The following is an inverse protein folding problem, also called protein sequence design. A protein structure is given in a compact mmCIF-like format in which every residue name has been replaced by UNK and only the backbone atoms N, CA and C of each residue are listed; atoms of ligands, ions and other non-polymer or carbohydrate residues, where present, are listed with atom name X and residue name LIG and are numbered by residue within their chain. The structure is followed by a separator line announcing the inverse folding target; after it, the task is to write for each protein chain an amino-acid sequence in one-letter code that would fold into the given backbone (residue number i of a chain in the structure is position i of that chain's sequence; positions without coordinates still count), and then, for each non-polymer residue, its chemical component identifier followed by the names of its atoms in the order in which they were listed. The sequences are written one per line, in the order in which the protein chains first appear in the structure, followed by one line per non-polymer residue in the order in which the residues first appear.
data_IF_407245306003
#
_entry.id   IF_407245306003
#
_cell.length_a   1.000
_cell.length_b   1.000
_cell.length_c   1.000
_cell.angle_alpha   90.00
_cell.angle_beta   90.00
_cell.angle_gamma   90.00
#
_symmetry.space_group_name_H-M   'P 1'
#
loop_
_entity.id
_entity.type
_entity.pdbx_description
1 polymer ?
#
# COMPACT_ATOMS: atom_id res chain seq x y z
N UNK A 1 -2.99 -18.99 1.68
CA UNK A 1 -2.97 -17.84 2.47
C UNK A 1 -4.38 -17.19 2.70
N UNK A 2 -4.69 -17.11 1.46
CA UNK A 2 -6.57 -16.64 1.45
C UNK A 2 -7.59 -18.15 2.29
N UNK A 3 -7.17 -18.96 2.27
CA UNK A 3 -7.90 -20.08 2.82
C UNK A 3 -8.16 -20.32 4.41
N UNK A 4 -6.41 -20.08 4.76
CA UNK A 4 -5.98 -19.99 6.16
C UNK A 4 -6.36 -18.51 7.20
N UNK A 5 -6.58 -17.87 6.08
CA UNK A 5 -7.03 -16.08 7.01
C UNK A 5 -8.24 -16.03 6.68
N UNK A 6 -8.79 -16.85 5.96
CA UNK A 6 -10.75 -16.71 6.00
C UNK A 6 -11.41 -16.28 7.34
N UNK A 7 -11.33 -17.50 7.64
CA UNK A 7 -12.13 -17.51 9.34
C UNK A 7 -11.51 -16.85 10.55
N UNK A 8 -10.55 -16.83 10.46
CA UNK A 8 -9.68 -15.52 11.33
C UNK A 8 -10.10 -14.52 12.10
N UNK A 9 -10.67 -13.57 11.69
CA UNK A 9 -11.21 -12.59 11.51
C UNK A 9 -10.14 -11.80 11.45
N UNK A 10 -9.22 -12.22 10.94
CA UNK A 10 -8.13 -10.82 10.08
C UNK A 10 -8.32 -10.83 8.60
N UNK A 11 -8.27 -9.62 8.56
CA UNK A 11 -8.29 -9.01 6.55
C UNK A 11 -7.18 -9.22 5.97
N UNK A 12 -6.94 -10.41 5.15
CA UNK A 12 -5.44 -10.63 4.63
C UNK A 12 -5.10 -9.59 3.57
N UNK A 13 -4.27 -8.78 3.15
CA UNK A 13 -3.77 -7.94 2.10
C UNK A 13 -2.63 -8.40 1.38
N UNK A 14 -2.95 -8.67 0.10
CA UNK A 14 -1.92 -8.56 -0.53
C UNK A 14 -1.53 -7.45 -1.62
N UNK A 15 0.13 -7.42 -1.89
CA UNK A 15 0.66 -5.97 -1.92
C UNK A 15 1.12 -6.18 -3.35
N UNK A 16 0.87 -5.74 -4.73
CA UNK A 16 1.83 -6.27 -5.52
C UNK A 16 3.58 -5.86 -5.04
N UNK A 17 4.72 -6.46 -5.58
CA UNK A 17 5.60 -6.29 -5.52
C UNK A 17 6.14 -5.20 -6.22
N UNK A 18 6.76 -4.13 -5.66
CA UNK A 18 7.87 -2.89 -6.35
C UNK A 18 9.03 -3.37 -5.92
N UNK A 19 9.12 -3.76 -7.45
CA UNK A 19 11.01 -3.25 -7.67
C UNK A 19 11.58 -2.13 -7.46
N UNK A 20 11.99 -1.24 -6.51
CA UNK A 20 12.58 -0.09 -6.23
C UNK A 20 13.92 0.03 -5.66
N UNK A 21 15.28 0.30 -6.53
CA UNK A 21 16.28 -0.20 -6.07
C UNK A 21 17.22 0.65 -6.81
N UNK A 22 17.59 0.96 -8.13
CA UNK A 22 18.45 0.83 -8.84
C UNK A 22 18.12 1.51 -10.37
N UNK A 23 17.07 0.63 -11.13
CA UNK A 23 16.37 1.36 -12.58
C UNK A 23 15.17 1.70 -12.73
N UNK A 24 14.41 2.64 -13.32
CA UNK A 24 13.75 3.31 -14.26
C UNK A 24 12.78 2.27 -14.44
N UNK A 25 12.42 1.24 -14.74
CA UNK A 25 11.84 0.27 -15.43
C UNK A 25 11.34 -1.12 -15.18
N UNK A 26 10.27 -0.63 -13.78
CA UNK A 26 9.06 -1.58 -13.56
C UNK A 26 9.15 -3.03 -14.51
N UNK A 27 9.39 -4.26 -14.23
CA UNK A 27 9.75 -5.35 -14.65
C UNK A 27 7.90 -6.01 -14.14
N UNK A 28 7.32 -5.58 -15.56
CA UNK A 28 5.78 -6.17 -15.03
C UNK A 28 5.70 -7.98 -14.47
N UNK A 29 7.07 -8.23 -15.54
CA UNK A 29 7.09 -10.03 -15.30
C UNK A 29 7.59 -10.49 -13.63
N UNK A 30 8.08 -9.87 -12.87
CA UNK A 30 8.46 -10.17 -11.82
C UNK A 30 7.33 -10.12 -10.63
N UNK A 31 5.98 -9.49 -10.65
CA UNK A 31 4.86 -9.69 -9.82
C UNK A 31 3.81 -10.23 -10.74
N UNK A 32 2.78 -10.99 -9.34
CA UNK A 32 1.11 -11.17 -10.11
C UNK A 32 0.17 -10.04 -9.44
N UNK A 33 -0.02 -8.97 -10.66
CA UNK A 33 -1.05 -8.34 -10.91
C UNK A 33 -2.53 -8.71 -9.94
N UNK A 34 -2.98 -7.36 -9.20
CA UNK A 34 -4.16 -7.82 -8.31
C UNK A 34 -5.29 -8.42 -9.02
N UNK A 35 -5.51 -8.23 -9.84
CA UNK A 35 -6.51 -9.25 -11.31
C UNK A 35 -6.26 -10.69 -11.42
N UNK A 36 -5.25 -10.48 -11.31
CA UNK A 36 -4.87 -12.14 -11.59
C UNK A 36 -4.72 -13.05 -10.09
N UNK A 37 -4.83 -12.00 -8.83
CA UNK A 37 -4.83 -12.29 -7.40
C UNK A 37 -6.17 -12.43 -7.04
N UNK A 38 -7.33 -11.93 -7.73
CA UNK A 38 -8.67 -12.06 -7.77
C UNK A 38 -8.90 -12.97 -8.64
N UNK A 39 -8.72 -13.45 -9.41
CA UNK A 39 -9.35 -14.39 -10.20
C UNK A 39 -8.69 -15.78 -9.77
N UNK A 40 -7.50 -16.18 -9.20
CA UNK A 40 -6.82 -17.48 -8.80
C UNK A 40 -7.26 -17.59 -7.27
N UNK A 41 -7.91 -16.49 -6.62
CA UNK A 41 -8.65 -16.46 -5.42
C UNK A 41 -10.23 -16.73 -5.53
N UNK A 42 -10.76 -16.17 -6.76
CA UNK A 42 -12.05 -16.30 -6.77
C UNK A 42 -12.63 -17.98 -7.29
N UNK A 43 -11.55 -18.44 -8.35
CA UNK A 43 -11.54 -19.88 -8.83
C UNK A 43 -11.79 -20.99 -7.45
N UNK A 44 -11.64 -20.57 -6.33
CA UNK A 44 -11.44 -21.26 -4.97
C UNK A 44 -12.30 -21.08 -4.24
N UNK A 45 -12.31 -19.52 -3.86
CA UNK A 45 -13.01 -18.89 -2.77
C UNK A 45 -14.05 -18.04 -3.65
N UNK A 46 -15.52 -18.09 -3.73
CA UNK A 46 -15.78 -17.33 -5.03
C UNK A 46 -16.01 -15.63 -3.28
N UNK A 47 -15.65 -14.33 -4.25
CA UNK A 47 -15.31 -13.16 -3.96
C UNK A 47 -16.22 -12.03 -4.91
N UNK A 48 -16.61 -11.15 -4.33
CA UNK A 48 -17.13 -10.06 -4.72
C UNK A 48 -16.71 -8.45 -4.32
N UNK A 49 -16.77 -7.42 -4.99
CA UNK A 49 -16.08 -6.62 -4.93
C UNK A 49 -16.89 -5.62 -4.41
N UNK A 50 -16.51 -4.51 -2.78
CA UNK A 50 -16.90 -4.07 -1.82
C UNK A 50 -16.75 -2.54 -2.13
N UNK A 51 -17.49 -1.59 -2.27
CA UNK A 51 -17.28 -0.29 -1.63
C UNK A 51 -16.28 0.51 -0.91
N UNK A 52 -15.38 1.04 -1.40
CA UNK A 52 -14.04 1.85 -0.42
C UNK A 52 -14.85 1.71 0.77
N UNK A 53 -14.29 2.00 2.26
CA UNK A 53 -14.74 2.59 3.27
C UNK A 53 -15.12 4.22 3.53
N UNK A 54 -13.82 4.68 2.70
CA UNK A 54 -13.78 6.38 2.45
C UNK A 54 -12.98 6.74 1.31
N UNK A 55 -13.25 7.76 1.19
CA UNK A 55 -12.64 8.31 -0.36
C UNK A 55 -10.69 8.22 -0.02
N UNK A 56 -10.36 7.55 -0.84
CA UNK A 56 -8.92 7.57 -0.77
C UNK A 56 -8.61 6.53 -0.69
N UNK A 57 -9.28 5.44 -0.20
CA UNK A 57 -8.98 3.89 0.26
C UNK A 57 -8.07 3.20 -0.77
N UNK A 58 -6.64 3.50 -0.54
CA UNK A 58 -6.03 2.31 -1.11
C UNK A 58 -5.74 0.90 -1.51
N UNK A 59 -6.45 0.00 -0.50
CA UNK A 59 -6.73 -1.14 -1.04
C UNK A 59 -7.99 -1.58 -1.39
N UNK A 60 -8.43 -1.96 -2.68
CA UNK A 60 -9.54 -2.57 -3.44
C UNK A 60 -9.87 -3.59 -1.95
N UNK A 61 -11.02 -4.02 -1.94
CA UNK A 61 -11.79 -4.88 -1.20
C UNK A 61 -12.57 -5.43 -2.02
N UNK A 62 -12.45 -6.76 -1.39
CA UNK A 62 -13.48 -7.84 -1.97
C UNK A 62 -13.94 -8.88 -0.98
N UNK A 63 -14.95 -8.92 -0.47
CA UNK A 63 -15.55 -10.02 0.37
C UNK A 63 -16.14 -11.41 -0.12
N UNK A 64 -15.60 -12.41 0.83
CA UNK A 64 -16.60 -13.84 0.77
C UNK A 64 -17.72 -13.67 0.52
N UNK A 65 -18.67 -14.25 -0.61
CA UNK A 65 -19.65 -14.52 -0.93
C UNK A 65 -20.35 -15.32 0.10
N UNK A 66 -19.86 -15.81 1.25
CA UNK A 66 -20.73 -16.71 2.17
C UNK A 66 -20.48 -16.17 3.61
N UNK A 67 -20.37 -14.71 3.64
CA UNK A 67 -19.92 -14.10 4.80
C UNK A 67 -18.80 -14.27 5.45
N UNK A 68 -17.75 -15.11 5.31
CA UNK A 68 -16.49 -15.14 5.87
C UNK A 68 -15.46 -14.27 5.91
N UNK A 69 -16.15 -12.99 5.94
CA UNK A 69 -14.90 -11.90 5.99
C UNK A 69 -14.54 -11.41 4.34
N UNK A 70 -13.76 -10.76 4.26
CA UNK A 70 -12.83 -10.13 2.94
C UNK A 70 -11.46 -10.10 3.13
N UNK A 71 -10.99 -9.69 2.27
CA UNK A 71 -9.58 -9.76 1.29
C UNK A 71 -9.13 -8.18 1.13
N UNK A 72 -8.27 -7.68 0.97
CA UNK A 72 -7.75 -6.28 0.32
C UNK A 72 -6.49 -6.71 -0.42
N UNK A 73 -6.29 -5.75 -1.36
CA UNK A 73 -5.44 -5.62 -2.52
C UNK A 73 -4.90 -4.36 -3.08
N UNK A 74 -3.49 -4.15 -2.96
CA UNK A 74 -3.00 -3.05 -3.00
C UNK A 74 -2.36 -3.48 -4.24
N UNK A 75 -2.71 -2.69 -4.90
CA UNK A 75 -2.45 -2.33 -6.43
C UNK A 75 -1.32 -1.56 -6.88
N UNK A 76 -0.18 -1.33 -5.99
CA UNK A 76 0.86 -0.48 -5.78
C UNK A 76 1.70 -0.42 -7.25
N UNK A 77 1.47 -1.21 -8.41
CA UNK A 77 2.38 -0.85 -9.55
C UNK A 77 0.89 -1.09 -10.85
N UNK A 78 -0.04 -1.94 -10.89
CA UNK A 78 -1.25 -1.65 -11.62
C UNK A 78 -1.71 -0.78 -12.07
N UNK A 79 -2.48 -0.03 -10.58
CA UNK A 79 -2.79 1.13 -10.18
C UNK A 79 -2.78 2.24 -9.35
N UNK A 80 -1.54 2.98 -9.51
CA UNK A 80 -1.04 3.61 -8.19
C UNK A 80 -1.49 4.87 -7.98
N UNK A 81 -1.53 5.13 -6.76
CA UNK A 81 -2.54 5.83 -5.76
C UNK A 81 -1.81 7.39 -5.62
N UNK A 82 -0.70 7.70 -5.96
CA UNK A 82 0.34 8.94 -5.63
C UNK A 82 -0.56 9.74 -5.61
N UNK A 83 -1.86 9.99 -6.46
CA UNK A 83 -2.59 11.53 -6.50
C UNK A 83 -3.59 11.68 -4.98
N UNK A 84 -3.96 10.79 -4.61
CA UNK A 84 -4.45 10.72 -2.90
C UNK A 84 -3.04 10.68 -1.99
N UNK A 85 -2.67 10.32 -2.19
CA UNK A 85 -0.81 10.08 -1.23
C UNK A 85 -0.89 11.24 -0.06
N UNK A 86 -1.37 11.17 0.95
CA UNK A 86 -1.44 12.03 2.08
C UNK A 86 -0.34 12.08 3.48
N UNK A 87 0.56 11.29 2.85
CA UNK A 87 1.60 10.13 3.84
C UNK A 87 2.94 11.17 3.31
N UNK A 88 3.43 12.05 4.76
CA UNK A 88 4.58 11.86 5.00
C UNK A 88 5.57 11.09 6.09
N UNK A 89 6.95 11.23 6.05
CA UNK A 89 7.46 10.03 6.65
C UNK A 89 9.24 10.64 7.40
N UNK A 90 8.83 10.40 8.62
CA UNK A 90 10.57 10.82 9.25
C UNK A 90 11.37 9.74 9.23
N UNK A 91 12.51 9.75 8.87
CA UNK A 91 13.31 9.11 8.64
C UNK A 91 13.67 8.85 10.20
N UNK A 92 14.76 7.35 10.85
CA UNK A 92 15.55 7.24 11.92
C UNK A 92 16.41 8.47 12.28
N UNK A 93 16.70 9.16 11.41
CA UNK A 93 17.79 10.28 11.14
C UNK A 93 17.44 11.35 11.59
N UNK A 94 15.61 11.76 11.41
CA UNK A 94 15.64 12.84 11.67
C UNK A 94 15.58 13.92 10.33
N UNK A 95 15.03 12.95 9.32
CA UNK A 95 14.85 13.92 8.60
C UNK A 95 13.49 13.46 7.34
N UNK A 96 12.92 14.18 7.53
CA UNK A 96 11.58 14.83 6.72
C UNK A 96 11.73 13.81 4.89
N UNK A 97 10.61 13.23 4.56
CA UNK A 97 10.16 12.82 3.09
C UNK A 97 8.82 13.03 3.20
N UNK A 98 8.30 13.38 1.74
CA UNK A 98 7.33 13.30 0.87
C UNK A 98 6.87 12.17 0.12
N UNK A 99 7.71 11.41 -0.08
CA UNK A 99 7.71 9.98 -0.11
C UNK A 99 8.21 8.76 0.58
N UNK A 100 7.78 8.14 -0.13
CA UNK A 100 8.56 5.90 0.84
C UNK A 100 9.73 6.27 -0.52
N UNK A 101 9.99 6.26 -1.81
CA UNK A 101 10.93 6.46 -2.17
C UNK A 101 12.08 7.55 -2.51
N UNK A 102 11.54 9.00 -1.85
CA UNK A 102 12.64 9.69 -2.42
C UNK A 102 13.95 9.68 -1.77
N UNK A 103 15.10 9.97 -2.61
CA UNK A 103 16.74 9.58 -2.48
C UNK A 103 17.10 11.14 -1.15
N UNK A 104 16.56 11.88 -1.21
CA UNK A 104 16.88 12.99 -0.34
C UNK A 104 15.61 13.91 0.39
N UNK A 105 16.34 14.11 1.83
CA UNK A 105 15.09 14.38 2.93
C UNK A 105 15.77 15.57 3.60
N UNK A 106 14.91 16.20 4.64
CA UNK A 106 15.55 17.66 5.27
C UNK A 106 15.23 17.19 6.55
N UNK A 107 15.85 17.66 6.58
CA UNK A 107 16.81 17.33 8.46
C UNK A 107 16.12 18.43 9.42
N UNK A 108 14.94 18.00 9.87
CA UNK A 108 14.60 18.64 10.48
C UNK A 108 14.99 18.59 12.39
N UNK A 109 15.95 17.27 12.43
CA UNK A 109 16.46 17.25 13.57
C UNK A 109 17.62 18.44 14.17
N UNK A 110 17.92 18.82 13.00
CA UNK A 110 19.00 19.88 13.17
C UNK A 110 18.20 20.93 13.88
N UNK A 111 17.18 21.39 12.93
CA UNK A 111 16.29 22.43 13.21
C UNK A 111 15.76 22.50 14.57
N UNK A 112 15.36 21.28 14.92
CA UNK A 112 14.30 20.94 16.15
C UNK A 112 15.52 21.24 17.35
N UNK A 113 16.97 20.87 17.53
CA UNK A 113 17.82 21.21 18.28
C UNK A 113 18.71 22.39 18.37
N UNK A 114 18.37 23.19 17.23
CA UNK A 114 19.22 24.47 17.43
C UNK A 114 17.98 25.30 17.72
N UNK A 115 18.41 26.92 17.52
CA UNK A 115 17.63 27.81 18.09
C UNK A 115 16.92 28.24 16.71
N UNK A 116 16.05 27.38 16.06
CA UNK A 116 15.56 27.66 14.82
C UNK A 116 13.95 28.35 15.69
N UNK A 117 13.71 29.53 14.52
CA UNK A 117 12.18 30.25 15.20
C UNK A 117 10.90 29.31 14.46
N UNK A 118 10.13 29.49 15.42
CA UNK A 118 8.99 29.55 15.10
C UNK A 118 7.91 30.37 14.11
N UNK A 119 8.89 31.61 13.68
CA UNK A 119 8.37 32.51 12.96
C UNK A 119 9.35 32.36 11.67
N UNK A 120 8.21 32.44 10.27
CA UNK A 120 9.09 32.12 9.14
C UNK A 120 9.78 33.39 8.03
#
# INVERSE_FOLDING_TARGET
MAKYFRDSGHILRFIEYMDVGDSNGWKLDEGVPSSEIVEIIGSQLPIEPIAPNYLGEVASRWKYTDGSGEIGLISSVSQPFCGDCSRLRLSARGELFTCLFASSGHDVRTLLRGDASDEK
#
